data_IF_285554555319
#
_entry.id   IF_285554555319
#
_cell.length_a   1.000
_cell.length_b   1.000
_cell.length_c   1.000
_cell.angle_alpha   90.00
_cell.angle_beta   90.00
_cell.angle_gamma   90.00
#
_symmetry.space_group_name_H-M   'P 1'
#
loop_
_entity.id
_entity.type
_entity.pdbx_description
1 polymer ?
#
# COMPACT_ATOMS: atom_id res chain seq x y z
N UNK A 1 4.47 -6.27 -25.45
CA UNK A 1 4.92 -7.42 -24.96
C UNK A 1 5.80 -7.36 -23.80
N UNK A 2 6.08 -7.73 -22.76
CA UNK A 2 6.93 -7.53 -21.76
C UNK A 2 8.43 -7.97 -21.78
N UNK A 3 8.94 -7.19 -21.59
CA UNK A 3 10.38 -8.04 -21.41
C UNK A 3 11.08 -8.72 -20.46
N UNK A 4 11.85 -9.74 -20.98
CA UNK A 4 12.15 -10.70 -19.80
C UNK A 4 12.89 -10.06 -18.31
N UNK A 5 13.79 -8.57 -18.46
CA UNK A 5 13.79 -7.93 -16.95
C UNK A 5 12.87 -7.53 -16.33
N UNK A 6 11.29 -7.33 -16.95
CA UNK A 6 10.45 -6.83 -16.21
C UNK A 6 10.01 -7.65 -15.20
N UNK A 7 9.90 -9.10 -15.47
CA UNK A 7 9.59 -10.15 -14.66
C UNK A 7 10.69 -10.45 -13.92
N UNK A 8 11.78 -10.17 -13.68
CA UNK A 8 13.05 -10.70 -13.17
C UNK A 8 12.54 -9.41 -11.91
N UNK A 9 12.86 -8.40 -12.11
CA UNK A 9 12.81 -6.99 -11.43
C UNK A 9 11.31 -7.07 -10.53
N UNK A 10 9.83 -7.63 -11.42
CA UNK A 10 8.78 -7.82 -10.35
C UNK A 10 9.46 -9.27 -9.03
N UNK A 11 10.53 -10.72 -9.65
CA UNK A 11 10.54 -11.29 -8.83
C UNK A 11 11.63 -10.82 -7.86
N UNK A 12 12.44 -9.58 -7.88
CA UNK A 12 13.26 -9.41 -7.42
C UNK A 12 12.09 -8.33 -5.86
N UNK A 13 11.25 -7.97 -6.25
CA UNK A 13 10.29 -7.28 -5.13
C UNK A 13 9.82 -8.19 -4.58
N UNK A 14 9.52 -9.01 -5.02
CA UNK A 14 8.73 -10.42 -4.42
C UNK A 14 9.94 -10.85 -3.32
N UNK A 15 11.22 -11.40 -3.82
CA UNK A 15 12.16 -11.78 -2.83
C UNK A 15 12.56 -10.87 -2.03
N UNK A 16 11.70 -9.88 -1.74
CA UNK A 16 12.52 -8.79 -0.93
C UNK A 16 14.11 -8.39 -0.95
N UNK A 17 14.63 -8.39 -2.41
CA UNK A 17 16.27 -7.91 -2.64
C UNK A 17 15.90 -6.61 -3.02
N UNK A 18 16.19 -5.83 -2.09
CA UNK A 18 16.82 -4.17 -1.98
C UNK A 18 17.98 -4.10 -2.86
N UNK A 19 19.00 -4.55 -3.15
CA UNK A 19 20.60 -4.42 -4.16
C UNK A 19 19.32 -4.49 -5.41
N UNK A 20 19.07 -5.70 -5.46
CA UNK A 20 18.99 -6.19 -7.41
C UNK A 20 17.93 -5.27 -7.88
N UNK A 21 16.98 -5.25 -6.98
CA UNK A 21 15.98 -3.67 -7.20
C UNK A 21 16.62 -2.35 -7.66
N UNK A 22 17.37 -1.83 -7.00
CA UNK A 22 18.38 -0.46 -6.88
C UNK A 22 19.33 -1.12 -7.81
N UNK A 23 20.45 -2.06 -8.51
CA UNK A 23 20.76 -2.10 -9.80
C UNK A 23 19.64 -1.90 -10.81
N UNK A 24 19.06 -2.59 -10.80
CA UNK A 24 17.95 -2.76 -11.60
C UNK A 24 17.07 -0.98 -12.45
N UNK A 25 16.88 -0.42 -11.40
CA UNK A 25 16.65 0.56 -11.46
C UNK A 25 17.37 1.57 -11.66
N UNK A 26 18.60 1.82 -11.33
CA UNK A 26 19.39 2.55 -11.70
C UNK A 26 20.01 2.35 -13.15
N UNK A 27 20.12 1.55 -13.61
CA UNK A 27 20.21 1.12 -15.48
C UNK A 27 18.99 1.32 -15.92
N UNK A 28 18.03 1.41 -15.41
CA UNK A 28 16.29 1.39 -16.15
C UNK A 28 15.37 2.29 -14.99
N UNK A 29 15.46 3.39 -14.83
CA UNK A 29 14.73 3.96 -14.30
C UNK A 29 12.85 4.12 -14.54
N UNK A 30 12.79 3.73 -16.07
CA UNK A 30 10.92 3.76 -16.25
C UNK A 30 10.71 2.93 -15.33
N UNK A 31 11.61 1.50 -14.95
CA UNK A 31 10.37 0.17 -14.18
C UNK A 31 10.11 0.67 -12.79
N UNK A 32 10.39 1.93 -12.42
CA UNK A 32 9.84 2.40 -11.02
C UNK A 32 7.92 2.82 -11.06
N UNK A 33 7.44 2.85 -12.40
CA UNK A 33 5.84 2.95 -12.61
C UNK A 33 5.71 1.82 -13.43
N UNK A 34 6.42 0.85 -14.45
CA UNK A 34 5.64 -0.12 -15.06
C UNK A 34 4.91 -1.02 -14.44
N UNK A 35 3.38 -1.24 -15.22
CA UNK A 35 2.82 -2.77 -14.81
C UNK A 35 3.17 -3.50 -14.85
N UNK A 36 2.58 -4.29 -13.65
CA UNK A 36 3.05 -5.90 -13.15
C UNK A 36 2.71 -6.81 -14.27
N UNK A 37 3.66 -8.20 -14.65
CA UNK A 37 2.55 -9.07 -15.83
C UNK A 37 1.68 -9.71 -15.28
N UNK A 38 1.04 -10.30 -16.26
CA UNK A 38 -0.56 -10.94 -15.97
C UNK A 38 -0.26 -12.41 -14.97
N UNK A 39 1.23 -12.45 -14.60
CA UNK A 39 1.63 -13.62 -13.99
C UNK A 39 2.51 -13.13 -13.03
N UNK A 40 2.59 -13.45 -11.63
CA UNK A 40 1.58 -14.37 -10.75
C UNK A 40 0.29 -13.40 -10.66
N UNK A 41 -1.03 -13.65 -10.02
CA UNK A 41 -2.06 -13.15 -10.47
C UNK A 41 -2.65 -12.31 -8.78
N UNK A 42 -1.45 -12.34 -8.03
CA UNK A 42 -1.60 -11.53 -6.60
C UNK A 42 -1.52 -10.43 -7.51
N UNK A 43 -0.55 -9.80 -7.93
CA UNK A 43 0.29 -8.74 -8.18
C UNK A 43 0.01 -8.22 -10.10
N UNK A 44 -0.98 -8.89 -10.33
CA UNK A 44 -0.87 -8.93 -11.70
C UNK A 44 -1.37 -7.21 -12.19
N UNK A 45 -0.41 -6.86 -12.62
CA UNK A 45 -1.21 -4.63 -13.20
C UNK A 45 -0.77 -4.21 -11.94
N UNK A 46 -0.69 -4.84 -11.14
CA UNK A 46 -0.32 -3.52 -9.91
C UNK A 46 1.59 -2.45 -10.46
N UNK A 47 1.73 -1.55 -9.43
CA UNK A 47 2.83 -0.81 -9.66
C UNK A 47 3.98 -1.47 -9.15
N UNK A 48 4.97 -1.56 -9.33
CA UNK A 48 6.05 -2.20 -8.16
C UNK A 48 5.69 -1.41 -6.33
N UNK A 49 5.20 -0.24 -6.83
CA UNK A 49 5.00 -0.01 -5.54
C UNK A 49 4.06 -0.73 -4.52
N UNK A 50 2.91 -1.27 -5.16
CA UNK A 50 2.16 -1.78 -5.12
C UNK A 50 2.61 -3.17 -4.57
N UNK A 51 3.57 -3.48 -5.42
CA UNK A 51 3.75 -4.76 -5.50
C UNK A 51 4.44 -5.34 -3.83
N UNK A 52 5.19 -4.34 -3.27
CA UNK A 52 5.99 -4.17 -2.70
C UNK A 52 5.50 -3.93 -1.16
N UNK A 53 4.42 -3.59 -1.12
CA UNK A 53 3.03 -3.06 -0.18
C UNK A 53 2.50 -4.72 0.02
N UNK A 54 2.03 -4.76 -1.18
CA UNK A 54 0.69 -6.31 -0.93
C UNK A 54 2.36 -7.74 -0.56
N UNK A 55 3.30 -7.88 -1.28
CA UNK A 55 3.39 -9.50 -0.74
C UNK A 55 4.50 -9.31 0.67
N UNK A 56 3.66 -8.80 1.97
CA UNK A 56 4.12 -8.64 3.04
C UNK A 56 5.54 -7.41 3.43
N UNK A 57 4.82 -6.53 2.75
CA UNK A 57 5.04 -5.33 3.29
C UNK A 57 6.87 -4.87 3.49
N UNK A 58 7.32 -4.90 2.08
CA UNK A 58 8.75 -5.26 1.99
C UNK A 58 9.38 -3.43 1.90
N UNK A 59 9.32 -3.06 3.38
CA UNK A 59 9.47 -1.98 3.59
C UNK A 59 10.45 -0.91 2.85
N UNK A 60 11.75 -1.33 2.92
CA UNK A 60 12.96 -0.58 2.65
C UNK A 60 13.07 -0.72 0.81
N UNK A 61 12.23 -1.57 0.17
CA UNK A 61 12.27 -1.50 -0.83
C UNK A 61 10.99 -0.42 -1.46
N UNK A 62 10.02 -0.11 -0.69
CA UNK A 62 8.89 0.37 -0.49
C UNK A 62 9.41 2.25 -0.39
N UNK A 63 9.71 2.25 0.51
CA UNK A 63 10.75 4.10 0.71
C UNK A 63 11.92 4.02 -0.45
N UNK A 64 12.24 2.87 -0.79
CA UNK A 64 13.37 3.32 -2.25
C UNK A 64 12.31 3.78 -3.35
N UNK A 65 11.39 3.09 -3.53
CA UNK A 65 10.68 3.28 -4.90
C UNK A 65 9.79 4.51 -4.94
N UNK A 66 9.82 5.00 -3.54
CA UNK A 66 8.66 6.38 -3.30
C UNK A 66 9.92 7.28 -3.41
N UNK A 67 11.21 7.39 -3.11
CA UNK A 67 12.30 8.20 -3.72
C UNK A 67 12.69 8.31 -4.52
N UNK A 68 12.99 7.18 -5.59
CA UNK A 68 12.80 7.25 -7.08
C UNK A 68 11.71 7.62 -7.69
N UNK A 69 10.57 8.42 -7.07
CA UNK A 69 9.12 8.92 -8.25
C UNK A 69 8.44 7.72 -8.35
N UNK A 70 8.10 6.70 -7.60
CA UNK A 70 7.17 5.93 -7.74
C UNK A 70 5.57 6.65 -7.52
N UNK A 71 4.83 6.55 -8.51
CA UNK A 71 3.64 7.15 -8.75
C UNK A 71 2.33 6.48 -7.80
N UNK A 72 2.33 7.38 -6.72
CA UNK A 72 1.13 7.00 -5.38
C UNK A 72 0.39 7.26 -5.73
N UNK A 73 -0.39 7.36 -7.24
CA UNK A 73 -2.21 7.75 -7.43
C UNK A 73 -1.91 6.00 -8.61
N UNK A 74 -0.93 5.74 -8.96
CA UNK A 74 -1.13 4.56 -9.97
C UNK A 74 -2.14 3.57 -9.43
N UNK A 75 -3.23 3.54 -10.66
CA UNK A 75 -4.45 2.28 -10.41
C UNK A 75 -4.02 1.55 -11.30
N UNK A 76 -4.09 -0.11 -11.01
CA UNK A 76 -3.88 -0.84 -11.52
C UNK A 76 -5.39 -0.67 -12.96
N UNK A 77 -5.57 -1.92 -14.10
CA UNK A 77 -6.55 -2.04 -14.91
C UNK A 77 -8.15 -2.32 -14.04
N UNK A 78 -8.70 -1.67 -14.02
CA UNK A 78 -10.15 -1.44 -13.56
C UNK A 78 -10.92 -3.32 -13.85
N UNK A 79 -10.30 -3.92 -15.12
CA UNK A 79 -10.88 -5.23 -15.02
C UNK A 79 -9.82 -6.60 -14.63
N UNK A 80 -8.98 -6.24 -13.43
CA UNK A 80 -8.39 -7.17 -12.73
C UNK A 80 -8.26 -6.62 -11.19
N UNK A 81 -9.98 -5.90 -11.16
CA UNK A 81 -10.37 -5.46 -9.79
C UNK A 81 -9.27 -4.12 -9.30
N UNK A 82 -8.90 -3.45 -9.99
CA UNK A 82 -7.54 -2.94 -9.62
C UNK A 82 -7.51 -1.72 -8.90
N UNK A 83 -7.41 -0.97 -8.00
CA UNK A 83 -7.19 -0.02 -6.71
C UNK A 83 -6.37 0.86 -6.79
N UNK A 84 -6.17 2.30 -6.34
CA UNK A 84 -5.21 3.19 -6.14
C UNK A 84 -4.16 3.19 -5.11
N UNK A 85 -3.01 2.86 -5.23
CA UNK A 85 -2.11 2.80 -4.66
C UNK A 85 -1.88 3.24 -2.97
N UNK A 86 -2.78 4.22 -2.83
CA UNK A 86 -3.05 4.84 -1.31
C UNK A 86 -3.86 3.66 -0.69
N UNK A 87 -4.64 2.79 -1.11
CA UNK A 87 -5.10 1.80 -0.33
C UNK A 87 -4.33 0.75 0.20
N UNK A 88 -3.11 0.39 -0.26
CA UNK A 88 -1.88 -0.34 0.42
C UNK A 88 -1.24 0.10 1.42
N UNK A 89 -0.92 1.67 0.93
CA UNK A 89 -0.71 2.24 1.85
C UNK A 89 -1.47 2.69 3.12
N UNK A 90 -2.93 2.74 3.25
CA UNK A 90 -3.51 2.80 4.42
C UNK A 90 -3.78 1.60 5.40
N UNK A 91 -4.05 0.17 4.25
CA UNK A 91 -3.50 -1.19 5.05
C UNK A 91 -3.02 -0.98 5.53
N UNK A 92 -1.54 -1.02 5.26
CA UNK A 92 -0.18 -1.22 5.63
C UNK A 92 0.22 -0.09 7.59
N UNK A 93 -0.83 1.43 7.41
CA UNK A 93 -0.19 1.96 8.38
C UNK A 93 -1.33 1.40 9.65
N UNK A 94 -2.58 0.32 8.96
CA UNK A 94 -3.73 -0.78 10.07
C UNK A 94 -3.28 -1.53 10.29
N UNK A 95 -2.86 -2.04 9.68
CA UNK A 95 -2.26 -3.47 9.77
C UNK A 95 -0.68 -3.32 11.22
N UNK A 96 -0.06 -2.34 10.65
CA UNK A 96 1.02 -2.09 11.58
C UNK A 96 0.60 -1.17 13.29
N UNK A 97 -0.50 -0.73 13.02
CA UNK A 97 -0.62 -0.46 14.28
C UNK A 97 -0.58 -0.29 15.12
N UNK A 98 -0.09 0.02 16.06
CA UNK A 98 0.25 -0.88 17.77
C UNK A 98 -1.36 -1.34 18.11
N UNK A 99 -1.33 -2.73 18.06
CA UNK A 99 -2.41 -3.07 18.52
C UNK A 99 -2.43 -4.04 19.65
N UNK A 100 -2.82 -4.76 20.37
CA UNK A 100 -2.97 -5.97 21.03
C UNK A 100 -3.61 -7.01 20.46
N UNK A 101 -2.76 -8.23 19.54
CA UNK A 101 -3.61 -9.36 19.37
C UNK A 101 -3.03 -10.84 19.68
N UNK A 102 -4.05 -11.44 19.66
CA UNK A 102 -3.54 -12.66 20.21
C UNK A 102 -2.05 -13.84 19.96
N UNK A 103 -1.72 -14.16 20.51
CA UNK A 103 -0.24 -14.49 20.31
C UNK A 103 -0.07 -15.97 19.14
N UNK A 104 -1.33 -16.28 19.44
CA UNK A 104 -1.63 -17.73 17.99
C UNK A 104 -1.87 -18.96 18.77
N UNK A 105 -1.53 -18.96 20.76
CA UNK A 105 -0.61 -20.18 21.32
C UNK A 105 -2.37 -20.52 22.12
N UNK A 106 -2.46 -21.31 22.69
CA UNK A 106 -3.57 -21.59 23.64
C UNK A 106 -4.90 -21.00 23.77
N UNK A 107 -6.05 -21.57 23.32
CA UNK A 107 -6.91 -20.64 22.77
C UNK A 107 -8.02 -20.68 24.23
N UNK A 108 -7.32 -21.39 25.25
CA UNK A 108 -7.74 -21.39 26.33
C UNK A 108 -7.77 -20.49 27.36
N UNK A 109 -6.74 -19.99 27.44
CA UNK A 109 -5.82 -19.19 27.86
C UNK A 109 -5.74 -17.81 26.80
N UNK A 110 -6.65 -16.83 26.54
CA UNK A 110 -6.43 -16.24 25.35
C UNK A 110 -5.17 -14.84 25.76
N UNK A 111 -4.01 -15.18 25.23
CA UNK A 111 -2.94 -14.05 25.58
C UNK A 111 -2.73 -13.08 24.92
N UNK A 112 -3.14 -11.87 25.05
CA UNK A 112 -3.34 -10.60 24.41
C UNK A 112 -1.66 -10.18 24.20
N UNK A 113 -0.71 -9.99 23.12
CA UNK A 113 0.50 -9.59 23.23
C UNK A 113 0.48 -8.31 21.97
N UNK A 114 1.37 -7.28 22.16
CA UNK A 114 1.12 -5.91 21.09
C UNK A 114 2.21 -7.27 19.96
N UNK A 115 1.63 -6.83 18.73
CA UNK A 115 1.77 -7.13 17.74
C UNK A 115 2.72 -6.46 17.03
N UNK A 116 2.86 -5.38 16.77
CA UNK A 116 4.19 -4.44 16.54
C UNK A 116 4.53 -3.05 17.37
N UNK A 117 5.65 -3.02 17.48
CA UNK A 117 6.07 -1.73 18.00
C UNK A 117 6.15 -0.77 17.89
N UNK A 118 6.21 0.48 18.97
CA UNK A 118 6.23 1.61 18.61
C UNK A 118 6.73 1.99 17.40
N UNK A 119 7.71 1.64 17.18
CA UNK A 119 8.87 2.31 15.91
C UNK A 119 8.25 1.66 14.61
N UNK A 120 8.01 0.40 14.41
CA UNK A 120 7.55 -0.32 13.65
C UNK A 120 5.67 0.42 13.18
N UNK A 121 5.09 0.93 13.69
CA UNK A 121 3.69 1.62 13.90
C UNK A 121 4.30 2.71 13.34
N UNK A 122 5.14 3.71 14.18
CA UNK A 122 5.47 5.31 13.42
C UNK A 122 5.70 5.04 11.96
N UNK A 123 6.49 4.65 11.93
CA UNK A 123 7.52 3.94 10.45
C UNK A 123 6.31 4.06 9.41
N UNK A 124 5.45 3.00 9.94
CA UNK A 124 3.98 2.78 8.75
C UNK A 124 3.42 3.69 8.37
N UNK A 125 2.94 4.70 9.62
CA UNK A 125 2.11 6.07 8.98
C UNK A 125 2.90 6.96 9.15
N UNK A 126 4.40 6.98 9.11
CA UNK A 126 4.96 8.05 8.01
C UNK A 126 5.12 7.55 6.62
N UNK A 127 5.14 6.09 6.28
CA UNK A 127 5.42 6.31 4.52
C UNK A 127 3.81 6.49 4.34
N UNK A 128 2.75 6.43 5.25
CA UNK A 128 1.75 6.82 4.57
C UNK A 128 1.36 8.46 4.51
N UNK A 129 2.03 8.95 5.49
CA UNK A 129 1.87 10.51 5.37
C UNK A 129 3.20 10.80 4.05
N UNK A 130 4.14 10.11 3.57
CA UNK A 130 4.82 10.24 2.93
C UNK A 130 4.21 10.59 1.19
N UNK A 131 3.46 9.53 1.24
CA UNK A 131 2.46 9.01 0.03
C UNK A 131 1.17 10.47 0.04
N UNK A 132 0.62 10.77 0.82
CA UNK A 132 0.03 11.97 1.18
C UNK A 132 0.86 12.95 0.36
N UNK A 133 2.20 13.36 0.82
CA UNK A 133 2.74 14.33 1.09
C UNK A 133 3.08 14.73 -0.73
N UNK A 134 3.44 13.37 -0.97
CA UNK A 134 3.71 13.32 -2.83
C UNK A 134 2.67 13.35 -3.50
N UNK A 135 1.48 13.67 -3.07
CA UNK A 135 0.38 14.00 -3.75
C UNK A 135 -0.82 12.80 -4.01
N UNK A 136 -0.74 12.02 -3.44
CA UNK A 136 -1.48 10.25 -3.29
C UNK A 136 -2.92 11.40 -2.75
N UNK A 137 -4.31 10.95 -3.74
CA UNK A 137 -5.22 11.36 -3.38
C UNK A 137 -6.36 10.60 -2.50
N UNK A 138 -6.38 11.53 -1.43
CA UNK A 138 -7.10 10.76 -0.45
C UNK A 138 -8.03 10.63 -0.61
N UNK A 139 -9.63 11.57 -1.88
CA UNK A 139 -10.71 10.80 -2.06
C UNK A 139 -11.02 9.49 -3.09
N UNK A 140 -9.59 9.58 -3.56
CA UNK A 140 -9.53 8.26 -4.57
C UNK A 140 -10.36 7.16 -4.31
N UNK A 141 -11.17 6.48 -4.74
CA UNK A 141 -11.86 5.33 -4.85
C UNK A 141 -11.69 4.15 -5.57
N UNK A 142 -12.13 2.97 -5.15
CA UNK A 142 -11.60 1.67 -6.13
C UNK A 142 -13.02 1.82 -6.89
N UNK A 143 -13.27 0.89 -7.86
CA UNK A 143 -14.42 0.53 -8.85
C UNK A 143 -15.50 0.31 -8.40
N UNK A 144 -15.73 -0.13 -7.08
CA UNK A 144 -17.02 -0.08 -6.42
C UNK A 144 -17.31 0.96 -5.65
N UNK A 145 -16.93 1.89 -5.45
CA UNK A 145 -16.36 3.98 -4.91
C UNK A 145 -16.54 3.70 -3.79
N UNK A 146 -15.67 2.45 -3.01
CA UNK A 146 -14.79 2.51 -1.89
C UNK A 146 -13.88 3.42 -1.57
N UNK A 147 -13.93 3.98 -0.70
CA UNK A 147 -13.05 4.84 -0.06
C UNK A 147 -11.31 3.73 0.81
N UNK A 148 -10.07 4.25 0.59
CA UNK A 148 -9.26 3.70 1.38
C UNK A 148 -9.58 3.85 2.74
N UNK A 149 -9.66 5.09 3.17
CA UNK A 149 -10.27 4.88 4.80
C UNK A 149 -10.93 4.24 5.52
N UNK A 150 -11.96 3.96 4.59
CA UNK A 150 -13.66 3.47 5.15
C UNK A 150 -13.90 2.25 4.94
N UNK A 151 -13.29 1.81 3.62
CA UNK A 151 -14.02 0.25 2.84
C UNK A 151 -15.33 0.10 2.55
N UNK A 152 -15.62 1.73 2.40
CA UNK A 152 -17.35 1.89 2.82
C UNK A 152 -17.15 2.82 1.18
N UNK A 153 -18.38 2.38 0.23
CA UNK A 153 -18.57 3.30 -1.02
C UNK A 153 -18.73 4.41 0.04
N UNK A 154 -18.10 5.71 -0.88
CA UNK A 154 -18.43 7.07 -0.52
C UNK A 154 -19.85 7.93 0.03
N UNK A 155 -21.15 7.03 -0.46
CA UNK A 155 -22.50 6.96 -0.03
C UNK A 155 -22.46 6.56 1.16
N UNK A 156 -22.15 5.33 1.60
CA UNK A 156 -22.49 4.80 2.63
C UNK A 156 -22.06 5.67 3.95
N UNK A 157 -20.47 6.18 3.45
CA UNK A 157 -19.47 6.90 4.17
C UNK A 157 -20.54 8.41 4.90
N UNK A 158 -20.84 9.14 3.82
CA UNK A 158 -21.76 10.62 3.93
C UNK A 158 -23.46 10.36 3.88
N UNK A 159 -23.92 9.16 3.83
CA UNK A 159 -24.95 8.49 4.08
C UNK A 159 -25.67 8.65 5.76
N UNK A 160 -24.45 7.72 6.12
CA UNK A 160 -24.59 7.22 7.77
C UNK A 160 -23.73 8.43 9.12
N UNK A 161 -22.98 9.42 8.85
CA UNK A 161 -22.08 9.81 9.90
C UNK A 161 -22.11 11.20 9.34
N UNK A 162 -22.94 12.31 10.13
CA UNK A 162 -22.52 13.85 10.43
C UNK A 162 -21.18 14.42 10.43
N UNK A 163 -20.61 13.08 10.69
CA UNK A 163 -19.29 13.57 11.14
C UNK A 163 -18.50 14.73 10.91
N UNK A 164 -19.08 15.24 9.55
CA UNK A 164 -17.90 16.11 8.78
C UNK A 164 -19.05 17.57 8.95
N UNK A 165 -20.17 17.28 9.47
CA UNK A 165 -20.75 18.72 10.65
C UNK A 165 -20.05 18.93 11.86
N UNK A 166 -19.37 17.75 11.62
CA UNK A 166 -19.02 17.86 13.56
C UNK A 166 -16.98 18.56 13.36
N UNK A 167 -16.74 18.21 12.34
CA UNK A 167 -15.23 18.49 11.96
C UNK A 167 -14.94 19.54 10.86
N UNK A 168 -15.71 20.03 10.38
CA UNK A 168 -15.69 20.60 9.06
C UNK A 168 -14.90 22.27 9.65
N UNK A 169 -14.82 22.59 10.78
CA UNK A 169 -14.21 23.62 11.53
C UNK A 169 -12.34 22.97 11.82
N UNK A 170 -12.61 21.96 11.59
CA UNK A 170 -11.24 21.62 11.82
C UNK A 170 -9.79 22.04 10.91
N UNK A 171 -10.13 21.91 9.75
CA UNK A 171 -9.71 22.70 8.66
C UNK A 171 -9.75 23.40 8.13
N UNK A 172 -10.30 24.45 8.61
CA UNK A 172 -10.17 26.20 8.21
C UNK A 172 -9.26 26.98 8.94
#
# INVERSE_FOLDING_TARGET
>A
MMKKNDYAFFGAIRADELETVSSMLATDPALVNIPAPEKPADTRGMSPLQAALCNGWHRDIAWFLLEHGADVNFCADAKLDGYPALFDGVNIAAWNARRYAWDGQDTTSMRLVRKHTRAEADDAFAFLRCMLALGADGQATDRENRSAYSGKTIRQHYEGSPVWELCGDLFG
#
